data_IF_807819018061
#
_entry.id   IF_807819018061
#
_cell.length_a   1.000
_cell.length_b   1.000
_cell.length_c   1.000
_cell.angle_alpha   90.00
_cell.angle_beta   90.00
_cell.angle_gamma   90.00
#
_symmetry.space_group_name_H-M   'P 1'
#
loop_
_entity.id
_entity.type
_entity.pdbx_description
1 polymer ?
#
# COMPACT_ATOMS: atom_id res chain seq x y z
N UNK A 1 1.91 -6.51 -33.24
CA UNK A 1 0.32 -7.05 -32.41
C UNK A 1 -0.42 -5.79 -32.16
N UNK A 2 -1.61 -5.46 -32.82
CA UNK A 2 -2.13 -4.11 -32.49
C UNK A 2 -3.22 -4.52 -31.71
N UNK A 3 -3.33 -4.06 -30.19
CA UNK A 3 -4.30 -4.81 -29.38
C UNK A 3 -5.21 -3.20 -29.06
N UNK A 4 -6.59 -3.55 -29.12
CA UNK A 4 -7.53 -2.49 -28.80
C UNK A 4 -7.95 -2.67 -27.34
N UNK A 5 -7.23 -2.13 -26.42
CA UNK A 5 -8.01 -2.12 -25.07
C UNK A 5 -8.83 -0.74 -24.80
N UNK A 6 -10.09 -1.67 -24.34
CA UNK A 6 -11.25 -0.58 -23.60
C UNK A 6 -11.48 -1.41 -22.05
N UNK A 7 -11.05 -1.14 -20.99
CA UNK A 7 -11.16 -1.26 -19.86
C UNK A 7 -10.51 -2.47 -19.17
N UNK A 8 -9.48 -1.91 -18.50
CA UNK A 8 -8.22 -2.77 -17.96
C UNK A 8 -8.20 -2.16 -16.40
N UNK A 9 -7.70 -3.11 -15.44
CA UNK A 9 -7.69 -3.14 -14.14
C UNK A 9 -6.39 -1.67 -13.79
N UNK A 10 -6.97 -0.79 -12.98
CA UNK A 10 -5.98 0.47 -13.01
C UNK A 10 -5.49 0.86 -11.79
N UNK A 11 -6.61 0.07 -10.71
CA UNK A 11 -6.31 -0.17 -8.93
C UNK A 11 -6.46 -1.20 -8.62
N UNK A 12 -5.59 -1.90 -8.13
CA UNK A 12 -6.02 -2.67 -7.10
C UNK A 12 -5.53 -2.85 -5.93
N UNK A 13 -7.15 -2.58 -4.78
CA UNK A 13 -6.65 -2.82 -3.60
C UNK A 13 -6.28 -4.27 -3.00
N UNK A 14 -5.57 -4.51 -1.47
CA UNK A 14 -5.72 -5.33 -1.03
C UNK A 14 -5.53 -5.44 0.65
N UNK A 15 -6.20 -6.13 0.45
CA UNK A 15 -6.83 -5.96 2.28
C UNK A 15 -7.41 -7.52 2.19
N UNK A 16 -6.64 -8.56 2.88
CA UNK A 16 -7.27 -9.92 3.03
C UNK A 16 -6.54 -10.46 3.86
N UNK A 17 -6.37 -9.91 5.28
CA UNK A 17 -5.97 -10.26 7.04
C UNK A 17 -4.76 -11.14 7.09
N UNK A 18 -3.91 -10.87 5.84
CA UNK A 18 -2.76 -11.42 6.07
C UNK A 18 -2.07 -12.88 4.75
N UNK A 19 -3.11 -12.98 4.14
CA UNK A 19 -3.60 -13.10 2.50
C UNK A 19 -2.81 -12.53 1.44
N UNK A 20 -1.70 -11.23 1.75
CA UNK A 20 -1.71 -10.17 0.32
C UNK A 20 -0.87 -10.88 -0.46
N UNK A 21 -0.15 -12.17 0.00
CA UNK A 21 1.15 -12.48 -1.42
C UNK A 21 0.48 -13.28 -1.91
N UNK A 22 -0.44 -13.87 -1.07
CA UNK A 22 -1.19 -15.16 -2.39
C UNK A 22 -1.92 -14.11 -3.28
N UNK A 23 -2.44 -13.06 -3.09
CA UNK A 23 -2.81 -12.52 -4.08
C UNK A 23 -2.43 -11.53 -4.95
N UNK A 24 -0.88 -11.24 -4.30
CA UNK A 24 -0.28 -10.74 -5.36
C UNK A 24 0.40 -11.83 -6.12
N UNK A 25 0.73 -12.93 -6.02
CA UNK A 25 1.09 -14.11 -6.54
C UNK A 25 -0.10 -14.80 -7.57
N UNK A 26 -1.18 -14.74 -7.23
CA UNK A 26 -2.25 -15.62 -7.90
C UNK A 26 -2.39 -13.96 -8.89
N UNK A 27 -2.73 -12.71 -8.85
CA UNK A 27 -2.64 -11.59 -9.49
C UNK A 27 -1.78 -11.71 -10.54
N UNK A 28 -0.76 -12.42 -10.28
CA UNK A 28 0.66 -12.10 -11.28
C UNK A 28 0.65 -11.91 -13.08
N UNK A 29 -0.39 -12.68 -13.36
CA UNK A 29 -0.40 -12.16 -14.90
C UNK A 29 -1.08 -11.24 -14.86
N UNK A 30 -2.34 -10.37 -14.33
CA UNK A 30 -3.00 -9.44 -14.25
C UNK A 30 -2.07 -7.88 -14.12
N UNK A 31 -0.75 -8.50 -13.05
CA UNK A 31 -0.17 -6.93 -12.47
C UNK A 31 0.87 -6.94 -13.84
N UNK A 32 1.63 -8.09 -14.32
CA UNK A 32 2.66 -8.24 -16.08
C UNK A 32 1.78 -7.56 -17.04
N UNK A 33 0.54 -7.86 -17.35
CA UNK A 33 -0.87 -7.54 -18.44
C UNK A 33 -0.62 -5.92 -18.26
N UNK A 34 -1.36 -5.47 -16.87
CA UNK A 34 -1.95 -4.51 -17.11
C UNK A 34 -1.40 -3.56 -16.35
N UNK A 35 -0.92 -3.54 -15.25
CA UNK A 35 0.31 -2.72 -14.67
C UNK A 35 -0.63 -1.48 -13.69
N UNK A 36 -1.48 -2.51 -12.70
CA UNK A 36 -2.36 -1.32 -12.36
C UNK A 36 -1.55 -0.86 -11.02
N UNK A 37 -2.20 0.38 -11.10
CA UNK A 37 -1.72 0.91 -9.46
C UNK A 37 -2.12 -0.37 -8.27
N UNK A 38 -1.57 -0.57 -7.31
CA UNK A 38 -1.78 -1.01 -6.01
C UNK A 38 -1.65 -0.50 -4.80
N UNK A 39 -2.59 -0.65 -4.11
CA UNK A 39 -2.91 -0.45 -2.46
C UNK A 39 -2.74 -1.69 -1.82
N UNK A 40 -1.84 -1.71 -1.13
CA UNK A 40 -1.43 -3.20 0.17
C UNK A 40 -1.57 -2.53 1.17
N UNK A 41 -2.39 -3.30 1.80
CA UNK A 41 -2.55 -3.31 3.34
C UNK A 41 -1.23 -4.17 3.85
N UNK A 42 -0.43 -3.47 4.85
CA UNK A 42 1.27 -4.32 5.32
C UNK A 42 0.94 -3.66 6.85
N UNK A 43 -0.25 -3.98 7.59
CA UNK A 43 -0.02 -3.58 9.10
C UNK A 43 0.37 -4.97 9.95
N UNK A 44 0.62 -5.90 9.16
CA UNK A 44 1.49 -6.66 9.92
C UNK A 44 2.83 -7.00 9.37
N UNK A 45 3.66 -7.71 9.92
CA UNK A 45 5.31 -7.59 9.80
C UNK A 45 5.26 -9.12 9.24
N UNK A 46 4.30 -9.92 9.12
CA UNK A 46 4.22 -11.47 8.44
C UNK A 46 4.34 -11.29 6.60
N UNK A 47 5.51 -12.09 6.21
CA UNK A 47 5.99 -11.74 4.56
C UNK A 47 6.00 -10.15 4.52
N UNK A 48 6.30 -9.47 5.13
CA UNK A 48 6.66 -7.93 4.83
C UNK A 48 7.38 -7.60 3.76
N UNK A 49 8.94 -8.72 4.22
CA UNK A 49 10.24 -8.81 2.95
C UNK A 49 9.41 -8.98 1.67
N UNK A 50 8.99 -10.74 1.77
CA UNK A 50 8.54 -11.25 0.47
C UNK A 50 7.54 -10.26 -0.17
N UNK A 51 6.94 -9.24 0.73
CA UNK A 51 5.14 -8.46 -0.51
C UNK A 51 6.16 -7.43 -1.17
N UNK A 52 7.04 -6.48 -0.35
CA UNK A 52 7.95 -5.89 -1.08
C UNK A 52 9.05 -6.16 -1.64
N UNK A 53 9.50 -7.53 -1.43
CA UNK A 53 10.70 -7.80 -2.76
C UNK A 53 9.72 -7.88 -3.98
N UNK A 54 8.27 -8.91 -4.24
CA UNK A 54 7.45 -8.90 -4.91
C UNK A 54 7.31 -7.96 -6.24
N UNK A 55 7.04 -6.55 -5.48
CA UNK A 55 6.57 -5.75 -5.97
C UNK A 55 7.66 -4.80 -6.75
N UNK A 56 8.92 -4.70 -6.16
CA UNK A 56 10.19 -3.97 -6.17
C UNK A 56 10.58 -4.49 -7.42
N UNK A 57 10.90 -5.95 -7.27
CA UNK A 57 11.43 -6.58 -8.27
C UNK A 57 10.79 -6.88 -9.56
N UNK A 58 9.14 -6.31 -9.75
CA UNK A 58 8.33 -5.88 -10.90
C UNK A 58 8.46 -4.25 -11.42
N UNK A 59 9.37 -3.83 -10.75
CA UNK A 59 9.67 -2.70 -11.15
C UNK A 59 8.13 -1.62 -11.08
N UNK A 60 7.53 -1.85 -9.33
CA UNK A 60 7.28 -0.95 -9.01
C UNK A 60 7.86 0.24 -7.99
N UNK A 61 7.24 1.43 -8.54
CA UNK A 61 7.43 2.34 -6.77
C UNK A 61 6.86 2.35 -5.89
N UNK A 62 7.70 1.73 -4.61
CA UNK A 62 6.42 1.74 -3.16
C UNK A 62 6.44 2.58 -2.70
N UNK A 63 5.51 2.98 -1.78
CA UNK A 63 5.70 4.27 -0.83
C UNK A 63 4.75 4.00 0.09
N UNK A 64 5.29 4.10 1.53
CA UNK A 64 4.29 4.23 2.66
C UNK A 64 3.14 5.31 2.75
N UNK A 65 2.03 4.67 2.51
CA UNK A 65 0.95 5.73 3.28
C UNK A 65 0.11 5.10 4.60
N UNK A 66 0.45 6.26 5.34
CA UNK A 66 0.43 5.78 7.15
C UNK A 66 -0.58 6.76 7.81
N UNK A 67 -1.84 6.42 7.30
CA UNK A 67 -2.92 7.84 7.64
C UNK A 67 -3.62 7.15 9.13
N UNK A 68 -3.74 8.19 9.68
CA UNK A 68 -4.37 7.57 11.34
C UNK A 68 -5.72 7.48 11.12
N UNK A 69 -5.72 6.22 11.69
CA UNK A 69 -7.86 5.80 12.06
C UNK A 69 -8.19 7.29 11.92
N UNK A 70 -8.07 8.06 12.70
CA UNK A 70 -9.22 8.78 13.16
C UNK A 70 -8.67 10.64 12.75
N UNK A 71 -9.75 11.29 12.12
CA UNK A 71 -9.10 13.09 11.65
C UNK A 71 -10.41 13.08 12.69
N UNK A 72 -10.19 14.49 13.39
CA UNK A 72 -11.14 15.20 14.37
C UNK A 72 -12.19 16.19 13.41
N UNK A 73 -11.75 16.21 11.76
CA UNK A 73 -12.62 16.60 10.81
C UNK A 73 -13.19 15.73 10.34
N UNK A 74 -13.91 14.64 11.01
CA UNK A 74 -14.85 13.21 10.45
C UNK A 74 -16.39 13.37 10.39
N UNK A 75 -16.86 12.95 9.60
CA UNK A 75 -18.59 13.13 9.02
C UNK A 75 -19.32 12.96 10.34
N UNK A 76 -19.11 12.23 11.49
CA UNK A 76 -19.79 12.39 12.51
C UNK A 76 -19.31 13.85 13.34
N UNK A 77 -18.23 14.45 12.67
CA UNK A 77 -18.00 15.11 14.07
C UNK A 77 -17.41 15.19 14.90
N UNK A 78 -16.94 13.86 15.58
CA UNK A 78 -16.72 13.39 16.79
C UNK A 78 -15.26 14.43 16.72
N UNK A 79 -15.00 14.48 18.18
CA UNK A 79 -13.37 15.47 18.39
C UNK A 79 -12.70 14.27 19.56
N UNK A 80 -13.11 13.44 19.61
CA UNK A 80 -12.28 12.32 20.34
C UNK A 80 -11.75 11.29 20.23
N UNK A 81 -10.73 10.94 19.37
CA UNK A 81 -9.54 9.60 18.95
C UNK A 81 -10.15 8.73 20.06
N UNK A 82 -11.24 7.31 19.42
CA UNK A 82 -11.04 6.07 20.27
C UNK A 82 -10.24 5.77 19.87
N UNK A 83 -9.18 5.75 18.77
CA UNK A 83 -8.46 4.83 18.43
C UNK A 83 -6.64 5.07 18.80
N UNK A 84 -6.19 5.32 20.14
CA UNK A 84 -5.33 5.59 20.78
C UNK A 84 -4.93 4.11 21.49
N UNK A 85 -3.10 3.96 20.81
CA UNK A 85 -2.29 3.00 21.65
C UNK A 85 -2.23 3.61 23.29
N UNK A 86 -1.68 2.75 24.31
CA UNK A 86 -1.81 3.02 25.51
C UNK A 86 -0.47 4.41 25.57
N UNK A 87 0.19 4.34 24.81
CA UNK A 87 1.16 5.98 24.73
C UNK A 87 0.27 7.05 24.96
N UNK A 88 -0.67 6.86 24.50
CA UNK A 88 -1.26 8.42 23.76
C UNK A 88 -1.43 8.37 22.09
N UNK A 89 -0.70 7.93 21.36
CA UNK A 89 -0.41 8.26 19.91
C UNK A 89 -1.70 7.49 19.36
N UNK A 90 -2.37 7.97 18.04
CA UNK A 90 -3.66 7.19 17.44
C UNK A 90 -2.61 6.09 16.72
N UNK A 91 -3.37 5.00 16.25
CA UNK A 91 -3.50 4.44 15.71
C UNK A 91 -2.93 4.39 13.94
N UNK A 92 -2.66 4.15 13.33
CA UNK A 92 -2.45 4.36 12.09
C UNK A 92 -2.64 2.99 11.02
N UNK A 93 -2.93 3.46 9.74
CA UNK A 93 -3.54 2.42 8.51
C UNK A 93 -1.86 1.87 8.38
N UNK A 94 -0.97 1.34 8.44
CA UNK A 94 -0.10 0.70 7.32
C UNK A 94 -0.30 0.17 5.60
N UNK A 95 -0.31 0.66 4.99
CA UNK A 95 -0.18 0.73 3.59
C UNK A 95 0.94 1.22 3.04
N UNK A 96 0.91 0.38 1.84
CA UNK A 96 1.91 0.71 0.78
C UNK A 96 0.97 1.01 -0.71
N UNK A 97 0.87 1.96 -0.91
CA UNK A 97 0.94 2.42 -2.40
C UNK A 97 2.24 1.78 -3.55
N UNK A 98 1.59 1.55 -4.00
CA UNK A 98 2.70 0.77 -5.23
C UNK A 98 2.19 1.46 -7.31
N UNK A 99 3.16 1.74 -7.06
CA UNK A 99 2.87 2.58 -8.85
C UNK A 99 4.23 1.98 -9.82
N UNK A 100 3.94 1.03 -10.90
CA UNK A 100 4.71 0.87 -11.64
C UNK A 100 5.67 2.38 -11.71
N UNK A 101 6.61 1.85 -12.37
CA UNK A 101 7.86 3.10 -12.26
C UNK A 101 7.44 4.20 -13.53
N UNK A 102 6.53 3.58 -14.74
CA UNK A 102 6.50 4.14 -15.28
C UNK A 102 5.42 5.57 -15.34
N UNK A 103 4.47 5.11 -14.58
CA UNK A 103 3.68 6.10 -13.52
C UNK A 103 4.30 7.42 -13.10
N UNK A 104 4.06 8.06 -13.24
CA UNK A 104 4.41 9.74 -12.49
C UNK A 104 3.94 9.96 -10.81
N UNK A 105 4.03 9.72 -9.69
CA UNK A 105 3.44 9.67 -8.78
C UNK A 105 3.63 11.03 -7.82
N UNK A 106 2.72 12.00 -7.88
CA UNK A 106 2.68 13.46 -7.14
C UNK A 106 2.14 12.54 -5.59
N UNK A 107 3.19 12.46 -4.68
CA UNK A 107 2.29 11.58 -3.54
C UNK A 107 3.13 12.70 -2.31
N UNK A 108 1.69 13.08 -1.38
CA UNK A 108 1.85 13.90 -0.31
C UNK A 108 2.79 13.18 0.73
N UNK A 109 2.96 11.78 0.79
CA UNK A 109 3.95 11.66 1.88
C UNK A 109 5.18 10.54 1.00
N UNK A 110 5.85 11.19 1.54
CA UNK A 110 7.54 10.85 0.20
C UNK A 110 8.33 9.53 0.85
N UNK A 111 7.49 9.10 1.77
CA UNK A 111 8.39 7.73 2.10
C UNK A 111 9.09 7.14 0.70
N UNK A 112 9.16 6.98 0.07
CA UNK A 112 9.81 5.99 -1.00
C UNK A 112 10.22 4.88 -0.47
N UNK A 113 9.93 3.22 -0.30
CA UNK A 113 10.52 2.14 0.37
C UNK A 113 11.91 2.20 -0.83
N UNK A 114 13.41 1.78 -0.66
CA UNK A 114 14.02 1.30 -1.30
C UNK A 114 15.01 -0.21 -1.12
N UNK A 115 14.04 -0.55 0.28
CA UNK A 115 14.42 -1.80 0.72
C UNK A 115 13.64 -2.57 1.31
N UNK A 116 13.21 -3.92 1.19
CA UNK A 116 12.36 -4.10 1.67
C UNK A 116 12.16 -4.56 3.39
N UNK A 117 13.14 -4.10 3.54
CA UNK A 117 13.75 -4.33 5.32
C UNK A 117 13.11 -3.56 6.08
N UNK A 118 13.10 -1.95 5.47
CA UNK A 118 12.60 -0.57 7.67
C UNK A 118 11.35 -1.29 7.23
N UNK A 119 11.11 -1.52 8.63
CA UNK A 119 9.70 -1.27 9.57
C UNK A 119 9.34 -0.04 9.28
N UNK A 120 8.32 0.26 9.04
CA UNK A 120 7.48 2.00 8.94
C UNK A 120 7.38 2.80 10.52
N UNK A 121 7.32 1.80 11.55
CA UNK A 121 7.80 2.40 12.93
C UNK A 121 9.25 2.84 13.45
N UNK A 122 10.26 1.96 12.01
CA UNK A 122 11.52 2.29 12.29
C UNK A 122 12.23 3.90 11.81
N UNK A 123 11.01 4.37 10.97
CA UNK A 123 11.46 5.81 10.08
C UNK A 123 10.78 6.74 11.18
N UNK A 124 10.29 6.48 12.22
CA UNK A 124 9.84 7.67 13.35
C UNK A 124 10.69 8.22 13.99
#
# INVERSE_FOLDING_TARGET
MMRVSHGGVRLLKIDVEGMELDVLEGASALVAEQQPLIYLENDRQDNLEAKLSWLLERNYACHWHLPAYFRDDNFYGCKNDPFVQPDGKSILSANVFAAPESITVHVLERTRITSPTPWWTDLR
#
